data_IF_128477258640
#
_entry.id   IF_128477258640
#
_cell.length_a   1.000
_cell.length_b   1.000
_cell.length_c   1.000
_cell.angle_alpha   90.00
_cell.angle_beta   90.00
_cell.angle_gamma   90.00
#
_symmetry.space_group_name_H-M   'P 1'
#
loop_
_entity.id
_entity.type
_entity.pdbx_description
1 polymer ?
#
# COMPACT_ATOMS: atom_id res chain seq x y z
N UNK A 1 5.73 4.46 -14.39
CA UNK A 1 4.42 3.98 -14.71
C UNK A 1 4.41 2.99 -15.38
N UNK A 2 4.94 3.34 -17.02
CA UNK A 2 4.79 2.57 -17.85
C UNK A 2 6.35 0.59 -17.82
N UNK A 3 6.81 1.09 -16.46
CA UNK A 3 7.99 0.19 -16.22
C UNK A 3 7.34 -0.63 -15.18
N UNK A 4 6.55 0.20 -14.28
CA UNK A 4 6.05 -0.95 -13.10
C UNK A 4 4.37 -1.58 -13.56
N UNK A 5 4.12 -1.36 -14.73
CA UNK A 5 3.08 -1.79 -15.78
C UNK A 5 2.60 -2.35 -16.82
N UNK A 6 4.19 -1.98 -17.40
CA UNK A 6 3.86 -2.55 -18.83
C UNK A 6 4.05 -4.23 -19.11
N UNK A 7 4.11 -4.73 -18.43
CA UNK A 7 4.48 -6.47 -18.16
C UNK A 7 3.34 -7.14 -17.49
N UNK A 8 2.43 -6.30 -17.20
CA UNK A 8 0.66 -7.38 -16.69
C UNK A 8 0.02 -7.90 -17.70
N UNK A 9 -0.34 -8.86 -17.43
CA UNK A 9 -1.16 -9.59 -18.14
C UNK A 9 -2.78 -8.90 -18.44
N UNK A 10 -3.68 -8.96 -19.49
CA UNK A 10 -5.40 -8.21 -19.04
C UNK A 10 -5.96 -8.43 -17.95
N UNK A 11 -5.81 -9.87 -17.78
CA UNK A 11 -6.65 -10.77 -17.13
C UNK A 11 -6.46 -10.87 -15.59
N UNK A 12 -5.77 -10.33 -15.14
CA UNK A 12 -5.68 -9.97 -13.36
C UNK A 12 -6.59 -9.16 -12.88
N UNK A 13 -7.73 -9.90 -12.10
CA UNK A 13 -8.59 -9.61 -11.38
C UNK A 13 -8.18 -9.03 -10.30
N UNK A 14 -8.37 -8.14 -9.43
CA UNK A 14 -7.91 -7.70 -8.54
C UNK A 14 -9.49 -7.37 -7.60
N UNK A 15 -9.44 -8.51 -6.55
CA UNK A 15 -10.54 -8.10 -5.80
C UNK A 15 -10.91 -6.49 -4.78
N UNK A 16 -11.84 -5.53 -4.96
CA UNK A 16 -11.85 -4.73 -4.07
C UNK A 16 -13.16 -4.62 -2.66
N UNK A 17 -12.61 -4.65 -1.34
CA UNK A 17 -13.65 -4.21 -0.49
C UNK A 17 -13.40 -2.87 -0.06
N UNK A 18 -14.34 -2.69 0.87
CA UNK A 18 -14.44 -1.26 1.52
C UNK A 18 -13.67 -1.63 2.66
N UNK A 19 -12.24 -0.44 2.23
CA UNK A 19 -11.18 0.08 2.92
C UNK A 19 -11.18 1.30 3.74
N UNK A 20 -10.64 1.61 5.09
CA UNK A 20 -10.07 2.68 6.21
C UNK A 20 -10.20 3.45 4.87
N UNK A 21 -9.07 3.14 4.39
CA UNK A 21 -7.73 4.10 3.72
C UNK A 21 -6.86 4.33 4.62
N UNK A 22 -6.99 4.52 5.92
CA UNK A 22 -5.83 5.77 6.58
C UNK A 22 -5.80 4.18 8.00
N UNK A 23 -5.31 3.44 7.67
CA UNK A 23 -5.30 2.30 9.33
C UNK A 23 -3.70 2.34 9.73
N UNK A 24 -3.85 2.51 10.68
CA UNK A 24 -2.64 3.48 11.25
C UNK A 24 -2.98 2.97 13.26
N UNK A 25 -1.81 2.69 13.67
CA UNK A 25 -1.93 3.17 15.17
C UNK A 25 -3.36 4.17 15.76
N UNK A 26 -2.77 5.19 15.68
CA UNK A 26 -3.33 6.52 15.95
C UNK A 26 -4.92 6.28 15.14
N UNK A 27 -5.47 6.00 14.54
CA UNK A 27 -6.92 5.19 14.57
C UNK A 27 -7.31 4.11 15.04
N UNK A 28 -6.80 3.63 16.26
CA UNK A 28 -7.62 2.04 16.39
C UNK A 28 -7.32 2.71 18.14
N UNK A 29 -8.63 2.70 18.29
CA UNK A 29 -9.12 3.05 19.68
C UNK A 29 -8.97 2.10 20.66
N UNK A 30 -8.11 1.29 21.88
CA UNK A 30 -8.65 -0.28 21.94
C UNK A 30 -9.30 0.17 24.19
N UNK A 31 -10.03 -0.66 24.87
CA UNK A 31 -10.58 -0.58 25.68
C UNK A 31 -9.82 -2.11 26.54
N UNK A 32 -10.42 -3.05 27.40
CA UNK A 32 -9.77 -4.13 27.80
C UNK A 32 -10.07 -4.93 26.66
N UNK A 33 -11.86 -4.96 26.61
CA UNK A 33 -12.54 -5.54 25.56
C UNK A 33 -12.63 -5.54 24.39
N UNK A 34 -12.38 -4.05 24.27
CA UNK A 34 -12.96 -3.77 22.82
C UNK A 34 -12.28 -3.20 21.73
N UNK A 35 -12.26 -3.20 20.75
CA UNK A 35 -11.42 -1.98 19.50
C UNK A 35 -12.61 -1.06 18.70
N UNK A 36 -12.18 -0.04 18.40
CA UNK A 36 -13.14 0.95 17.73
C UNK A 36 -12.26 1.86 16.51
N UNK A 37 -12.03 1.79 15.38
CA UNK A 37 -11.48 2.72 13.98
C UNK A 37 -12.42 3.44 14.29
N UNK A 38 -11.62 4.54 14.00
CA UNK A 38 -12.16 5.99 14.23
C UNK A 38 -11.22 6.81 12.91
N UNK A 39 -11.83 7.85 12.34
CA UNK A 39 -11.52 8.80 11.43
C UNK A 39 -11.65 8.25 9.73
N UNK A 40 -12.59 7.45 9.60
CA UNK A 40 -12.97 7.10 8.15
C UNK A 40 -13.59 7.97 7.16
N UNK A 41 -12.52 9.16 7.02
CA UNK A 41 -12.81 10.40 6.17
C UNK A 41 -12.54 9.86 5.14
N UNK A 42 -11.08 8.65 4.61
CA UNK A 42 -10.49 8.61 3.65
C UNK A 42 -11.38 7.29 3.37
N UNK A 43 -12.27 6.34 3.84
CA UNK A 43 -12.91 5.34 3.10
C UNK A 43 -13.47 5.43 1.58
N UNK A 44 -12.80 4.32 1.14
CA UNK A 44 -13.87 3.70 -0.07
C UNK A 44 -12.69 2.54 -0.88
N UNK A 45 -13.65 1.78 -1.59
CA UNK A 45 -13.48 0.48 -2.34
C UNK A 45 -11.94 0.64 -2.87
N UNK A 46 -10.91 -0.16 -2.65
CA UNK A 46 -9.93 -0.38 -2.92
C UNK A 46 -9.14 -1.72 -2.80
N UNK A 47 -8.25 -2.20 -3.08
CA UNK A 47 -7.39 -3.57 -3.84
C UNK A 47 -7.48 -4.28 -1.54
N UNK A 48 -7.82 -5.21 -1.48
CA UNK A 48 -8.30 -6.15 -0.35
C UNK A 48 -7.18 -5.94 0.56
N UNK A 49 -6.03 -5.69 0.21
CA UNK A 49 -4.79 -5.94 1.11
C UNK A 49 -4.43 -4.25 1.47
N UNK A 50 -5.59 -2.96 0.84
CA UNK A 50 -4.90 -2.33 0.67
C UNK A 50 -4.71 -1.33 2.65
N UNK A 51 -5.78 -1.83 3.14
CA UNK A 51 -5.48 -1.47 5.22
C UNK A 51 -4.50 -1.84 5.57
N UNK A 52 -4.15 -2.94 5.37
CA UNK A 52 -3.25 -4.12 5.76
C UNK A 52 -1.37 -3.84 5.62
N UNK A 53 -1.35 -3.03 3.71
CA UNK A 53 -0.16 -2.50 3.87
C UNK A 53 0.40 -1.17 4.08
N UNK A 54 -0.72 -0.50 4.29
CA UNK A 54 -1.09 0.86 4.92
C UNK A 54 -0.51 0.87 6.43
N UNK A 55 -0.67 -0.19 7.18
CA UNK A 55 -0.23 -0.78 8.20
C UNK A 55 0.92 -1.02 8.88
N UNK A 56 1.06 -2.24 7.45
CA UNK A 56 2.70 -2.53 7.84
C UNK A 56 3.54 -2.26 7.22
N UNK A 57 3.70 -1.00 5.86
CA UNK A 57 4.14 -0.28 5.32
C UNK A 57 4.45 1.14 5.79
N UNK A 58 3.98 1.35 7.35
CA UNK A 58 3.66 2.92 7.88
C UNK A 58 3.79 3.91 7.15
N UNK A 59 2.94 3.50 6.21
CA UNK A 59 2.79 4.86 4.66
C UNK A 59 2.61 5.80 4.93
N UNK A 60 2.11 6.17 6.50
CA UNK A 60 1.97 8.08 6.72
C UNK A 60 3.58 8.46 6.96
N UNK A 61 4.53 7.84 7.17
CA UNK A 61 5.45 8.30 6.76
C UNK A 61 6.42 7.91 6.16
N UNK A 62 6.21 8.53 4.51
CA UNK A 62 6.91 7.64 3.09
C UNK A 62 8.54 7.93 3.33
N UNK A 63 9.28 8.60 4.49
CA UNK A 63 10.86 8.00 4.58
C UNK A 63 11.18 6.82 4.30
N UNK A 64 11.90 6.00 4.15
CA UNK A 64 12.28 4.59 4.37
C UNK A 64 11.10 3.98 4.09
N UNK A 65 10.41 4.36 3.48
CA UNK A 65 9.38 3.24 2.68
C UNK A 65 10.04 2.22 1.78
N UNK A 66 11.09 2.40 1.10
CA UNK A 66 11.16 1.35 0.24
C UNK A 66 12.05 0.74 1.10
N UNK A 67 12.94 0.77 2.08
CA UNK A 67 13.46 -0.21 2.97
C UNK A 67 12.50 -1.22 3.46
N UNK A 68 11.70 -0.48 3.99
CA UNK A 68 10.19 -1.20 4.62
C UNK A 68 9.45 -2.23 3.61
N UNK A 69 9.58 -1.80 2.23
CA UNK A 69 8.87 -2.78 1.31
C UNK A 69 10.01 -3.55 1.07
N UNK A 70 11.03 -3.33 1.01
CA UNK A 70 12.05 -4.78 0.85
C UNK A 70 12.17 -5.69 1.81
N UNK A 71 12.24 -5.21 3.18
CA UNK A 71 12.23 -5.92 4.08
C UNK A 71 10.54 -6.74 4.00
N UNK A 72 9.66 -6.15 3.56
CA UNK A 72 8.75 -7.13 3.50
C UNK A 72 8.31 -7.93 2.19
N UNK A 73 8.55 -7.52 1.32
CA UNK A 73 8.95 -8.69 -0.22
C UNK A 73 9.91 -9.64 -0.03
N UNK A 74 10.87 -9.74 0.99
CA UNK A 74 11.78 -10.29 1.57
C UNK A 74 11.24 -11.46 2.71
N UNK A 75 10.25 -10.78 3.66
CA UNK A 75 9.83 -11.86 4.31
C UNK A 75 8.16 -12.10 4.30
N UNK A 76 8.68 -13.35 3.39
CA UNK A 76 7.94 -14.36 2.67
C UNK A 76 6.51 -14.87 3.71
N UNK A 77 6.29 -14.91 5.15
CA UNK A 77 5.68 -15.30 5.87
C UNK A 77 4.61 -14.25 5.77
N UNK A 78 4.50 -12.79 6.36
CA UNK A 78 3.91 -11.82 6.49
C UNK A 78 2.76 -11.90 5.09
N UNK A 79 3.13 -12.24 4.19
CA UNK A 79 1.60 -11.99 2.96
C UNK A 79 1.51 -13.19 2.81
N UNK A 80 1.97 -14.26 3.31
CA UNK A 80 1.25 -15.81 3.61
C UNK A 80 0.03 -16.17 4.14
N UNK A 81 0.21 -14.70 5.38
CA UNK A 81 -1.44 -15.07 6.52
C UNK A 81 -2.52 -14.23 5.92
N UNK A 82 -2.35 -13.04 5.17
CA UNK A 82 -2.96 -12.79 4.68
C UNK A 82 -3.98 -13.13 3.77
N UNK A 83 -2.96 -14.35 2.56
CA UNK A 83 -3.86 -14.63 1.50
C UNK A 83 -4.07 -16.04 1.79
N UNK A 84 -3.90 -16.58 3.28
CA UNK A 84 -4.95 -17.89 3.93
C UNK A 84 -5.98 -17.55 4.22
N UNK A 85 -6.32 -15.74 4.41
CA UNK A 85 -7.50 -15.48 4.60
C UNK A 85 -8.27 -15.12 3.82
N UNK A 86 -7.86 -15.08 2.68
CA UNK A 86 -8.56 -14.56 1.18
C UNK A 86 -8.87 -15.79 0.32
N UNK A 87 -8.33 -16.95 0.83
CA UNK A 87 -8.30 -18.45 -0.32
C UNK A 87 -7.55 -17.70 -1.58
N UNK A 88 -6.49 -17.14 -1.91
CA UNK A 88 -6.00 -16.98 -3.04
C UNK A 88 -4.49 -17.40 -3.04
N UNK A 89 -4.50 -17.56 -3.70
CA UNK A 89 -3.19 -18.19 -4.26
C UNK A 89 -1.76 -17.62 -4.73
N UNK A 90 -0.94 -17.80 -4.44
CA UNK A 90 0.58 -16.66 -4.18
C UNK A 90 1.30 -16.62 -5.52
N UNK A 91 1.08 -17.46 -6.64
CA UNK A 91 2.21 -17.73 -7.47
C UNK A 91 2.27 -16.15 -8.43
N UNK A 92 1.77 -15.36 -8.58
CA UNK A 92 1.91 -13.50 -9.54
C UNK A 92 1.01 -12.65 -9.02
N UNK A 93 0.26 -12.94 -8.32
CA UNK A 93 -0.64 -11.88 -7.75
C UNK A 93 -0.18 -11.38 -6.96
N UNK A 94 0.94 -11.52 -6.01
CA UNK A 94 1.36 -10.38 -4.98
C UNK A 94 2.04 -9.22 -5.63
N UNK A 95 2.73 -9.39 -6.63
CA UNK A 95 3.47 -7.97 -7.15
C UNK A 95 2.16 -7.44 -7.93
N UNK A 96 1.41 -7.66 -8.52
CA UNK A 96 -0.01 -7.01 -8.83
C UNK A 96 -0.53 -6.52 -7.52
N UNK A 97 -1.03 -7.05 -6.06
CA UNK A 97 -1.57 -5.97 -5.31
C UNK A 97 -0.64 -5.26 -4.82
N UNK A 98 0.73 -5.09 -4.53
CA UNK A 98 1.51 -4.10 -4.26
C UNK A 98 1.94 -2.92 -5.14
N UNK A 99 1.82 -3.15 -6.56
CA UNK A 99 1.79 -2.49 -7.67
C UNK A 99 0.11 -1.47 -7.89
N UNK A 100 -1.01 -2.33 -7.87
CA UNK A 100 -2.72 -1.51 -6.99
C UNK A 100 -2.40 -0.65 -5.88
N UNK A 101 -2.11 -1.57 -5.00
CA UNK A 101 -1.62 -0.83 -3.70
C UNK A 101 -1.01 0.79 -3.75
N UNK A 102 0.43 0.68 -4.55
CA UNK A 102 1.01 1.95 -4.70
C UNK A 102 0.27 2.99 -5.03
N UNK A 103 -0.30 2.63 -6.55
CA UNK A 103 -1.29 2.95 -7.20
C UNK A 103 -2.41 3.77 -6.63
N UNK A 104 -2.75 3.13 -5.74
CA UNK A 104 -4.11 3.63 -5.02
C UNK A 104 -3.56 4.75 -4.23
N UNK A 105 -2.39 4.39 -3.09
CA UNK A 105 -1.95 5.17 -2.46
C UNK A 105 -1.70 6.48 -2.92
N UNK A 106 -0.77 6.48 -4.55
CA UNK A 106 -0.09 7.41 -4.94
C UNK A 106 -1.29 8.43 -5.45
N UNK A 107 -2.60 7.90 -5.84
CA UNK A 107 -3.88 8.43 -6.19
C UNK A 107 -4.08 9.53 -4.53
N UNK A 108 -4.45 8.70 -3.66
CA UNK A 108 -5.60 9.45 -2.46
C UNK A 108 -4.18 10.58 -2.18
N UNK A 109 -2.59 10.45 -2.04
CA UNK A 109 -1.79 11.51 -1.96
C UNK A 109 -1.77 12.74 -3.29
N UNK A 110 -2.05 12.50 -3.93
CA UNK A 110 -2.55 13.41 -5.12
C UNK A 110 -3.87 14.22 -4.74
N UNK A 111 -4.64 13.87 -4.20
CA UNK A 111 -6.19 13.78 -3.71
C UNK A 111 -5.66 14.97 -2.82
N UNK A 112 -5.35 14.53 -1.73
CA UNK A 112 -4.92 15.49 -0.39
C UNK A 112 -4.36 16.94 -1.13
N UNK A 113 -3.27 16.85 -2.02
CA UNK A 113 -2.79 17.99 -2.43
C UNK A 113 -3.78 18.72 -2.93
N UNK A 114 -4.51 18.47 -3.82
CA UNK A 114 -5.82 19.26 -4.38
C UNK A 114 -6.37 20.12 -3.28
N UNK A 115 -6.54 20.09 -2.01
CA UNK A 115 -7.19 20.53 -1.26
C UNK A 115 -6.70 21.85 -0.15
N UNK A 116 -5.55 21.59 0.28
CA UNK A 116 -4.74 22.50 0.85
C UNK A 116 -3.35 22.51 1.65
N UNK A 117 -3.01 23.93 1.69
CA UNK A 117 -1.63 24.01 1.84
C UNK A 117 -0.73 23.18 1.42
N UNK A 118 0.14 23.69 0.24
CA UNK A 118 0.59 23.36 -0.62
C UNK A 118 2.18 22.85 -0.62
N UNK A 119 2.66 23.68 0.34
CA UNK A 119 4.36 23.38 0.85
C UNK A 119 4.27 22.10 1.64
N UNK A 120 3.63 22.11 2.71
CA UNK A 120 4.11 20.71 3.42
C UNK A 120 3.39 19.31 3.17
N UNK A 121 2.65 19.48 2.18
CA UNK A 121 2.22 18.46 1.69
C UNK A 121 3.09 18.09 0.13
N UNK A 122 3.43 18.64 -0.67
CA UNK A 122 4.16 18.76 -1.19
C UNK A 122 5.19 18.12 -1.13
N UNK A 123 6.02 18.65 -0.16
CA UNK A 123 7.30 17.84 0.94
C UNK A 123 6.83 15.87 0.85
N UNK A 124 6.37 15.55 1.41
CA UNK A 124 5.56 14.66 1.66
C UNK A 124 5.71 13.74 0.60
N UNK A 125 4.58 14.72 -0.62
CA UNK A 125 4.94 13.54 -2.26
C UNK A 125 5.75 13.43 -2.35
N UNK A 126 6.44 14.39 -2.43
CA UNK A 126 8.72 14.78 -2.75
C UNK A 126 8.97 13.42 -2.50
N UNK A 127 9.09 13.15 -1.40
CA UNK A 127 9.67 11.90 -0.05
C UNK A 127 9.15 10.58 -0.70
N UNK A 128 7.61 10.48 -0.78
CA UNK A 128 7.27 9.40 -1.24
C UNK A 128 7.42 9.21 -2.86
N UNK A 129 7.67 9.91 -3.61
CA UNK A 129 7.62 9.98 -5.29
C UNK A 129 9.32 9.72 -4.99
N UNK A 130 10.07 9.80 -4.48
CA UNK A 130 11.58 9.47 -4.04
C UNK A 130 11.80 7.86 -3.75
N UNK A 131 10.80 8.10 -2.53
CA UNK A 131 10.87 5.97 -2.25
C UNK A 131 10.66 5.10 -3.33
N UNK A 132 8.93 5.69 -4.02
CA UNK A 132 8.87 4.99 -5.16
C UNK A 132 9.55 4.37 -6.36
N UNK A 133 10.60 4.98 -6.22
CA UNK A 133 11.71 4.94 -7.16
C UNK A 133 12.49 3.75 -6.72
N UNK A 134 12.52 3.99 -5.64
CA UNK A 134 13.62 2.51 -4.83
C UNK A 134 12.62 1.00 -4.82
N UNK A 135 11.51 1.21 -4.58
CA UNK A 135 10.77 0.31 -4.68
C UNK A 135 10.38 0.04 -5.71
N UNK A 136 10.29 0.99 -6.97
CA UNK A 136 10.81 -0.05 -8.69
C UNK A 136 12.16 -0.55 -9.02
N UNK A 137 13.04 -0.18 -8.44
CA UNK A 137 14.54 -1.19 -8.12
C UNK A 137 14.52 -2.08 -7.40
N UNK A 138 13.65 -2.24 -6.48
CA UNK A 138 13.72 -3.59 -5.43
C UNK A 138 12.12 -4.66 -6.62
N UNK A 139 11.43 -3.82 -6.83
CA UNK A 139 10.86 -4.78 -8.13
C UNK A 139 11.71 -5.67 -9.12
N UNK A 140 12.41 -4.92 -9.92
CA UNK A 140 12.92 -5.17 -10.75
C UNK A 140 14.09 -6.13 -11.03
N UNK A 141 14.34 -6.06 -9.68
CA UNK A 141 15.58 -7.20 -8.80
C UNK A 141 14.70 -8.45 -8.42
N UNK A 142 13.47 -8.46 -7.88
CA UNK A 142 13.32 -9.62 -7.43
C UNK A 142 12.00 -10.03 -8.94
N UNK A 143 11.96 -9.64 -9.48
CA UNK A 143 11.24 -10.13 -10.82
C UNK A 143 12.32 -10.89 -11.73
N UNK A 144 13.21 -10.84 -11.73
CA UNK A 144 14.52 -10.98 -12.86
C UNK A 144 14.73 -12.33 -12.08
N UNK A 145 14.44 -12.89 -10.66
CA UNK A 145 14.53 -14.06 -10.06
C UNK A 145 14.13 -15.23 -10.38
#
# INVERSE_FOLDING_TARGET
VELLFGNFSSDVNINLVSTHGDFQPGNILCSEDDFWLIDWEYSNRRSIFYDALVFDLECRFPSGLGARFNKKINELGGMSDYLKWTGQTLDNGKIYYFCVFFLEDLLLRMDEISVDVIETKSKVLSTYLAELLIIQDVFITNIKK
#
